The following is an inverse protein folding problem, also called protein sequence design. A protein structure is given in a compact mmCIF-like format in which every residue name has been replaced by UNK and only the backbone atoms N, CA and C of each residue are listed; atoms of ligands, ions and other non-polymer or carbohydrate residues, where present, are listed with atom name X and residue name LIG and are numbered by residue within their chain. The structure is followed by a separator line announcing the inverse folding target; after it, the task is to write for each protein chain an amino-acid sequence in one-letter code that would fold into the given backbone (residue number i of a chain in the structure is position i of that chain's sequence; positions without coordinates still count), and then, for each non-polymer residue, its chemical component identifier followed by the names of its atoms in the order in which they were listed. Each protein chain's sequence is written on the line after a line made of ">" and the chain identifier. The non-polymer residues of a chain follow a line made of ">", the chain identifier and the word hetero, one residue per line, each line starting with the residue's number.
data_IF_170516671419
#
_entry.id   IF_170516671419
#
_cell.length_a   1.000
_cell.length_b   1.000
_cell.length_c   1.000
_cell.angle_alpha   90.00
_cell.angle_beta   90.00
_cell.angle_gamma   90.00
#
_symmetry.space_group_name_H-M   'P 1'
#
loop_
_entity.id
_entity.type
_entity.pdbx_description
1 polymer ?
#
# COMPACT_ATOMS: atom_id res chain seq x y z
N UNK A 1 1.20 31.61 -7.15
CA UNK A 1 1.78 31.63 -8.67
C UNK A 1 2.49 30.51 -8.59
N UNK A 2 3.96 30.28 -7.53
CA UNK A 2 4.78 29.17 -7.66
C UNK A 2 4.32 28.34 -7.07
N UNK A 3 3.30 27.95 -6.66
CA UNK A 3 2.59 26.50 -6.31
C UNK A 3 1.58 26.00 -7.61
N UNK A 4 1.54 26.88 -8.47
CA UNK A 4 0.23 26.49 -9.97
C UNK A 4 1.67 26.02 -10.58
N UNK A 5 2.63 26.88 -10.46
CA UNK A 5 3.92 25.93 -11.22
C UNK A 5 5.02 24.54 -10.33
N UNK A 6 5.01 24.32 -9.69
CA UNK A 6 5.01 23.21 -8.67
C UNK A 6 4.24 22.26 -9.30
N UNK A 7 2.84 22.29 -9.63
CA UNK A 7 1.81 21.84 -9.47
C UNK A 7 2.11 20.62 -10.97
N UNK A 8 2.35 21.58 -11.95
CA UNK A 8 2.67 21.67 -13.48
C UNK A 8 3.79 20.73 -13.60
N UNK A 9 4.83 21.11 -12.96
CA UNK A 9 6.11 20.45 -12.99
C UNK A 9 6.21 18.85 -12.51
N UNK A 10 5.37 18.92 -11.25
CA UNK A 10 5.01 17.30 -11.21
C UNK A 10 4.05 16.56 -12.01
N UNK A 11 3.07 16.92 -12.69
CA UNK A 11 2.09 16.61 -13.34
C UNK A 11 3.31 16.08 -14.67
N UNK A 12 3.61 17.12 -14.98
CA UNK A 12 4.66 16.55 -16.24
C UNK A 12 5.76 15.36 -16.30
N UNK A 13 6.35 15.55 -15.20
CA UNK A 13 7.28 14.60 -14.48
C UNK A 13 7.03 12.80 -14.45
N UNK A 14 5.47 12.42 -13.93
CA UNK A 14 4.83 11.60 -13.71
C UNK A 14 4.00 11.25 -15.24
N UNK A 15 3.50 12.06 -15.75
CA UNK A 15 2.47 11.88 -16.76
C UNK A 15 3.15 11.55 -17.95
N UNK A 16 4.85 11.31 -18.37
CA UNK A 16 5.30 10.16 -19.04
C UNK A 16 5.72 8.75 -18.73
N UNK A 17 5.52 8.46 -17.60
CA UNK A 17 5.65 6.94 -17.63
C UNK A 17 3.94 5.93 -17.86
N UNK A 18 3.08 6.73 -17.94
CA UNK A 18 1.88 6.03 -17.80
C UNK A 18 1.06 6.12 -19.26
N UNK A 19 2.25 6.59 -20.59
CA UNK A 19 0.85 6.42 -21.86
C UNK A 19 1.97 6.24 -22.76
N UNK A 20 3.13 5.01 -22.68
CA UNK A 20 3.70 4.27 -23.38
C UNK A 20 3.40 3.06 -23.51
N UNK A 21 2.92 2.11 -21.94
CA UNK A 21 2.99 0.74 -22.08
C UNK A 21 1.25 0.23 -21.83
N UNK A 22 0.26 1.11 -21.71
CA UNK A 22 -0.85 0.45 -21.93
C UNK A 22 -1.63 0.24 -23.44
N UNK A 23 -1.01 -0.48 -24.17
CA UNK A 23 -0.83 -0.85 -25.48
C UNK A 23 -1.95 -1.94 -25.31
N UNK A 24 -3.46 -2.06 -25.42
CA UNK A 24 -4.65 -2.74 -26.06
C UNK A 24 -4.54 -3.95 -24.78
N UNK A 25 -4.57 -3.97 -23.55
CA UNK A 25 -5.42 -4.99 -22.97
C UNK A 25 -6.92 -5.48 -23.05
N UNK A 26 -7.55 -5.85 -23.64
CA UNK A 26 -8.88 -6.76 -23.65
C UNK A 26 -8.96 -6.55 -21.95
N UNK A 27 -10.29 -5.94 -21.80
CA UNK A 27 -10.95 -6.36 -19.72
C UNK A 27 -10.85 -7.81 -19.70
N UNK A 28 -10.87 -9.00 -20.83
CA UNK A 28 -10.68 -9.79 -20.63
C UNK A 28 -9.51 -10.61 -20.40
N UNK A 29 -8.66 -9.94 -20.98
CA UNK A 29 -6.88 -10.16 -20.43
C UNK A 29 -6.49 -9.92 -18.78
N UNK A 30 -7.00 -8.56 -18.84
CA UNK A 30 -6.61 -7.89 -17.13
C UNK A 30 -7.30 -8.90 -16.15
N UNK A 31 -8.32 -9.21 -16.71
CA UNK A 31 -9.11 -10.18 -15.70
C UNK A 31 -7.97 -11.80 -15.23
N UNK A 32 -8.00 -12.03 -16.32
CA UNK A 32 -7.05 -13.09 -16.64
C UNK A 32 -5.67 -13.16 -15.89
N UNK A 33 -5.38 -11.89 -15.67
CA UNK A 33 -3.72 -11.85 -15.19
C UNK A 33 -4.45 -11.51 -13.55
N UNK A 34 -5.45 -11.08 -13.30
CA UNK A 34 -5.94 -11.46 -12.03
C UNK A 34 -6.14 -12.64 -11.21
N UNK A 35 -6.60 -13.59 -11.98
CA UNK A 35 -7.05 -15.13 -11.96
C UNK A 35 -5.41 -15.70 -10.63
N UNK A 36 -6.10 -16.22 -10.32
CA UNK A 36 -5.04 -17.73 -9.46
C UNK A 36 -4.54 -18.76 -10.75
N UNK A 37 -3.59 -19.02 -11.38
CA UNK A 37 -3.70 -19.95 -12.50
C UNK A 37 -3.41 -21.29 -12.40
N UNK A 38 -4.01 -21.46 -11.07
CA UNK A 38 -4.05 -22.91 -10.43
C UNK A 38 -5.78 -23.17 -10.61
N UNK A 39 -6.65 -22.43 -10.27
CA UNK A 39 -7.77 -22.63 -9.44
C UNK A 39 -8.82 -21.42 -10.64
N UNK A 40 -8.20 -20.47 -11.26
CA UNK A 40 -8.64 -19.56 -12.10
C UNK A 40 -10.19 -18.71 -11.58
N UNK A 41 -9.57 -18.86 -10.20
CA UNK A 41 -10.33 -17.80 -9.36
C UNK A 41 -9.33 -16.48 -8.90
N UNK A 42 -10.49 -15.20 -8.61
CA UNK A 42 -10.09 -14.29 -8.33
C UNK A 42 -9.82 -13.75 -6.47
N UNK A 43 -8.77 -14.30 -6.42
CA UNK A 43 -8.22 -14.70 -4.97
C UNK A 43 -6.56 -13.59 -5.27
N UNK A 44 -6.96 -13.11 -3.69
CA UNK A 44 -5.33 -12.90 -3.56
C UNK A 44 -3.98 -13.79 -3.98
N UNK A 45 -3.10 -13.66 -4.13
CA UNK A 45 -2.27 -14.15 -4.62
C UNK A 45 -0.51 -14.00 -3.69
N UNK A 46 0.10 -15.35 -3.40
CA UNK A 46 1.37 -15.13 -2.82
C UNK A 46 2.36 -15.25 -4.09
N UNK A 47 3.72 -14.87 -3.47
CA UNK A 47 4.92 -15.22 -4.34
C UNK A 47 5.43 -16.22 -3.79
N UNK A 48 6.39 -16.79 -4.48
CA UNK A 48 7.62 -17.70 -4.03
C UNK A 48 8.82 -16.92 -4.35
N UNK A 49 9.79 -16.92 -3.59
CA UNK A 49 10.43 -15.94 -3.38
C UNK A 49 11.49 -16.98 -3.74
N UNK A 50 11.92 -17.57 -4.61
CA UNK A 50 12.76 -18.58 -5.26
C UNK A 50 12.45 -17.82 -6.94
N UNK A 51 11.57 -17.48 -7.33
CA UNK A 51 11.11 -18.14 -8.91
C UNK A 51 9.68 -17.22 -9.38
N UNK A 52 9.90 -16.33 -8.11
CA UNK A 52 8.55 -14.84 -8.47
C UNK A 52 7.23 -15.36 -8.62
N UNK A 53 7.06 -16.83 -9.02
CA UNK A 53 5.74 -17.35 -9.52
C UNK A 53 4.73 -17.28 -8.12
N UNK A 54 3.14 -16.81 -8.85
CA UNK A 54 2.41 -16.62 -8.08
C UNK A 54 1.33 -17.41 -8.49
N UNK A 55 0.66 -17.39 -7.16
CA UNK A 55 -0.84 -18.22 -6.75
C UNK A 55 -1.33 -18.10 -5.42
N UNK A 56 -2.87 -18.22 -5.45
CA UNK A 56 -3.78 -18.30 -4.18
C UNK A 56 -2.92 -18.83 -3.33
N UNK A 57 -2.91 -18.27 -1.91
CA UNK A 57 -2.79 -19.25 -0.94
C UNK A 57 -3.49 -20.56 -0.40
N UNK A 58 -4.42 -20.73 -0.95
CA UNK A 58 -5.03 -22.20 -0.65
C UNK A 58 -4.34 -22.92 -1.51
N UNK A 59 -4.35 -22.85 -3.34
CA UNK A 59 -3.67 -23.84 -4.09
C UNK A 59 -2.21 -23.94 -3.45
N UNK A 60 -1.37 -23.01 -3.31
CA UNK A 60 -0.03 -22.82 -2.68
C UNK A 60 0.21 -24.39 -1.69
N UNK A 61 -0.64 -24.06 -0.47
CA UNK A 61 -0.61 -24.83 0.82
C UNK A 61 -1.23 -26.00 0.10
N UNK A 62 -2.13 -26.57 -0.80
CA UNK A 62 -2.35 -27.90 -1.51
C UNK A 62 -1.53 -28.42 -1.81
N UNK A 63 -0.88 -27.35 -3.29
CA UNK A 63 0.27 -28.22 -3.53
C UNK A 63 1.57 -28.71 -3.24
N UNK A 64 1.52 -27.83 -2.04
CA UNK A 64 3.17 -28.02 -0.73
C UNK A 64 3.13 -29.07 -0.05
N UNK A 65 1.73 -29.64 0.15
CA UNK A 65 1.41 -30.72 0.90
C UNK A 65 1.65 -32.04 0.13
N UNK A 66 1.90 -31.72 -0.95
CA UNK A 66 1.74 -32.88 -2.29
C UNK A 66 3.47 -32.90 -2.23
N UNK A 67 4.01 -31.84 -2.54
CA UNK A 67 5.04 -31.48 -3.61
C UNK A 67 6.02 -30.22 -3.47
N UNK A 68 7.07 -30.11 -2.63
CA UNK A 68 7.98 -29.14 -2.11
C UNK A 68 8.86 -28.73 -3.50
N UNK A 69 7.44 -28.08 -4.29
CA UNK A 69 8.36 -27.43 -5.87
C UNK A 69 7.08 -26.73 -6.00
N UNK A 70 7.71 -25.36 -6.66
CA UNK A 70 6.93 -24.36 -7.45
C UNK A 70 5.93 -25.56 -8.38
N UNK A 71 4.64 -25.16 -8.55
CA UNK A 71 3.83 -25.78 -9.62
C UNK A 71 3.81 -25.46 -11.14
N UNK A 72 4.72 -24.41 -11.15
CA UNK A 72 4.82 -23.45 -12.48
C UNK A 72 6.37 -24.13 -13.16
N UNK A 73 7.13 -23.93 -12.46
CA UNK A 73 8.42 -23.80 -13.14
C UNK A 73 9.10 -24.99 -12.05
N UNK A 74 8.91 -26.21 -11.36
CA UNK A 74 8.89 -27.09 -10.45
C UNK A 74 9.95 -26.84 -9.85
N UNK A 75 11.30 -25.33 -9.02
CA UNK A 75 11.70 -24.96 -8.78
C UNK A 75 11.82 -25.21 -6.97
N UNK A 76 12.75 -25.44 -6.37
CA UNK A 76 12.64 -26.34 -5.36
C UNK A 76 12.25 -25.56 -3.40
N UNK A 77 11.23 -25.94 -3.08
CA UNK A 77 11.06 -25.03 -2.62
C UNK A 77 10.80 -25.61 -0.96
N UNK A 78 11.82 -27.03 -0.08
CA UNK A 78 11.88 -27.66 0.64
C UNK A 78 12.74 -26.78 2.07
N UNK A 79 13.17 -25.18 1.56
CA UNK A 79 13.25 -24.34 2.82
C UNK A 79 12.54 -23.20 2.68
N UNK A 80 11.32 -23.21 2.15
CA UNK A 80 10.25 -22.24 2.28
C UNK A 80 9.48 -22.21 3.47
N UNK A 81 9.75 -21.59 4.43
CA UNK A 81 9.06 -21.44 5.37
C UNK A 81 7.42 -20.69 4.77
N UNK A 82 6.41 -20.90 5.50
CA UNK A 82 5.09 -19.99 4.92
C UNK A 82 5.18 -18.70 5.13
N UNK A 83 5.64 -18.72 6.15
CA UNK A 83 6.43 -16.91 6.51
C UNK A 83 7.26 -16.09 4.91
N UNK A 84 7.93 -16.87 4.66
CA UNK A 84 8.77 -16.42 3.42
C UNK A 84 7.91 -15.72 2.11
N UNK A 85 6.67 -16.13 2.18
CA UNK A 85 5.49 -16.18 1.26
C UNK A 85 5.46 -14.41 1.01
N UNK A 86 5.55 -13.89 0.08
CA UNK A 86 5.33 -12.14 -0.24
C UNK A 86 4.24 -12.26 -0.50
N UNK A 87 3.49 -11.36 -0.34
CA UNK A 87 2.14 -10.89 -0.44
C UNK A 87 1.78 -9.95 -1.70
N UNK A 88 1.49 -10.64 -3.10
CA UNK A 88 1.12 -10.05 -4.40
C UNK A 88 0.21 -8.81 -4.06
N UNK A 89 0.85 -7.71 -4.26
CA UNK A 89 -0.16 -6.24 -3.66
C UNK A 89 -0.63 -5.80 -5.02
N UNK A 90 -1.87 -6.07 -5.46
CA UNK A 90 -2.57 -5.10 -6.45
C UNK A 90 -2.45 -3.57 -6.75
N UNK A 91 -2.87 -3.15 -8.18
CA UNK A 91 -2.91 -1.40 -7.94
C UNK A 91 -3.88 -0.73 -6.86
N UNK A 92 -5.06 -1.78 -7.06
CA UNK A 92 -6.00 -1.52 -5.77
C UNK A 92 -6.14 -1.98 -4.67
N UNK A 93 -4.83 -2.00 -4.36
CA UNK A 93 -4.03 -1.89 -2.66
C UNK A 93 -3.19 -1.02 -2.18
N UNK A 94 -2.96 -0.01 -3.79
CA UNK A 94 -2.38 1.14 -3.05
C UNK A 94 -3.26 1.94 -2.74
N UNK A 95 -3.12 2.49 -1.65
CA UNK A 95 -3.63 3.81 -0.82
C UNK A 95 -3.06 4.67 -2.02
N UNK A 96 -3.67 5.74 -2.27
CA UNK A 96 -3.27 6.89 -3.15
C UNK A 96 -3.14 8.01 -2.18
N UNK A 97 -1.94 8.58 -2.23
CA UNK A 97 -1.05 9.84 -2.04
C UNK A 97 -2.36 11.32 -1.11
N UNK A 98 -3.06 11.62 -2.13
CA UNK A 98 -4.21 12.89 -1.97
C UNK A 98 -5.08 11.58 -0.70
N UNK A 99 -5.50 10.73 -0.52
CA UNK A 99 -6.24 9.52 0.85
C UNK A 99 -5.40 9.97 1.62
N UNK A 100 -3.86 9.13 1.76
CA UNK A 100 -3.04 9.23 2.56
C UNK A 100 -2.75 10.97 3.50
N UNK A 101 -2.83 12.02 2.75
CA UNK A 101 -2.67 13.55 3.16
C UNK A 101 -3.81 13.62 3.74
N UNK A 102 -4.89 13.27 3.30
CA UNK A 102 -6.37 13.85 4.20
C UNK A 102 -6.35 12.95 5.07
N UNK A 103 -6.29 11.41 5.10
CA UNK A 103 -6.06 11.03 6.88
C UNK A 103 -5.40 11.31 7.63
N UNK A 104 -3.84 11.65 7.47
CA UNK A 104 -3.16 12.21 8.08
C UNK A 104 -3.31 13.68 9.00
N UNK A 105 -4.03 14.54 7.84
CA UNK A 105 -4.42 15.57 8.36
C UNK A 105 -5.65 15.41 9.72
N UNK A 106 -6.28 14.71 9.40
CA UNK A 106 -7.46 14.46 10.25
C UNK A 106 -6.77 13.73 11.54
N UNK A 107 -5.60 13.06 11.85
CA UNK A 107 -5.00 12.13 12.87
C UNK A 107 -4.35 13.73 13.68
N UNK A 108 -3.74 14.10 12.47
CA UNK A 108 -2.77 15.59 13.50
C UNK A 108 -4.22 16.77 14.06
N UNK A 109 -4.96 16.79 13.14
CA UNK A 109 -6.40 17.89 14.24
C UNK A 109 -7.59 16.77 15.19
N UNK A 110 -7.23 15.73 15.70
CA UNK A 110 -7.55 14.59 16.35
C UNK A 110 -6.61 14.91 17.52
N UNK A 111 -4.80 14.44 17.35
CA UNK A 111 -4.02 14.27 18.45
C UNK A 111 -3.86 16.51 18.65
N UNK A 112 -4.21 16.82 17.94
CA UNK A 112 -4.04 18.98 18.72
C UNK A 112 -5.46 19.22 20.00
N UNK A 113 -6.69 18.63 19.47
CA UNK A 113 -7.55 18.38 20.31
C UNK A 113 -7.42 17.81 21.29
N UNK A 114 -6.82 17.00 21.72
CA UNK A 114 -6.54 15.91 22.57
C UNK A 114 -5.29 16.59 23.19
N UNK A 115 -4.39 17.51 23.37
CA UNK A 115 -3.43 18.09 23.79
C UNK A 115 -3.55 18.76 25.17
N UNK A 116 -3.25 18.70 26.11
CA UNK A 116 -3.91 19.19 27.24
C UNK A 116 -3.84 21.59 27.33
N UNK A 117 -4.43 21.72 27.75
CA UNK A 117 -4.27 23.08 27.82
C UNK A 117 -3.15 23.74 28.17
N UNK A 118 -2.00 24.15 28.16
CA UNK A 118 -1.07 24.74 29.06
C UNK A 118 -1.14 25.75 29.00
N UNK A 119 -1.94 26.52 30.06
CA UNK A 119 -2.70 27.90 30.28
C UNK A 119 -0.88 28.10 31.40
N UNK A 120 -0.09 29.40 31.22
CA UNK A 120 0.95 29.85 31.88
C UNK A 120 0.58 30.45 33.21
N UNK A 121 1.11 30.02 34.38
CA UNK A 121 0.30 30.75 35.43
C UNK A 121 1.06 32.14 35.36
N UNK A 122 1.63 32.25 34.69
CA UNK A 122 2.47 33.92 35.16
C UNK A 122 1.33 35.12 34.50
N UNK A 123 0.18 34.73 34.14
CA UNK A 123 -0.78 36.07 33.96
C UNK A 123 -1.52 36.62 35.21
N UNK A 124 -1.95 35.62 36.19
CA UNK A 124 -2.59 36.05 36.98
C UNK A 124 -1.71 36.83 38.73
N UNK A 125 -0.34 36.90 38.29
CA UNK A 125 0.41 36.89 39.25
C UNK A 125 0.90 38.69 39.27
N UNK A 126 0.67 39.27 37.67
CA UNK A 126 0.73 40.67 37.35
C UNK A 126 -0.53 41.80 38.25
N UNK A 127 -1.48 41.29 38.23
CA UNK A 127 -3.15 41.68 38.10
C UNK A 127 -3.12 42.05 39.68
N UNK A 128 -2.92 40.90 40.86
CA UNK A 128 -2.95 40.88 42.04
C UNK A 128 -2.36 42.17 42.95
N UNK A 129 -1.06 42.28 42.15
CA UNK A 129 -0.20 43.61 42.75
C UNK A 129 -0.71 44.94 43.10
N UNK A 130 -1.67 45.41 42.12
CA UNK A 130 -2.00 46.77 41.89
C UNK A 130 -3.28 47.04 43.18
N UNK A 131 -3.88 46.03 43.63
CA UNK A 131 -4.60 46.45 44.80
C UNK A 131 -4.15 45.93 46.07
N UNK A 132 -3.32 46.71 46.51
CA UNK A 132 -3.13 46.95 48.00
C UNK A 132 -2.93 48.85 48.41
#
# INVERSE_FOLDING_TARGET
>A
MEDKKQKAVCMERYRRRDEDETSSLSDVDAEREEECGICMEMNSKVVLPNCTHAMCLRCYQDWNSRSQSCPFCRDNLKKTDPGDLWIYVEDDDVVDMETVSRENLRRLFMYINKLPLIVPDVIFSVYDSHIK
#
